data_IF_622533662529
#
_entry.id   IF_622533662529
#
_cell.length_a   1.000
_cell.length_b   1.000
_cell.length_c   1.000
_cell.angle_alpha   90.00
_cell.angle_beta   90.00
_cell.angle_gamma   90.00
#
_symmetry.space_group_name_H-M   'P 1'
#
loop_
_entity.id
_entity.type
_entity.pdbx_description
1 polymer ?
#
# COMPACT_ATOMS: atom_id res chain seq x y z
N UNK A 1 10.44 10.35 -15.54
CA UNK A 1 11.19 9.07 -15.53
C UNK A 1 11.45 8.17 -14.26
N UNK A 2 11.99 8.92 -13.53
CA UNK A 2 11.83 8.47 -12.13
C UNK A 2 10.71 8.59 -11.48
N UNK A 3 9.29 9.22 -11.25
CA UNK A 3 8.49 8.90 -11.15
C UNK A 3 7.73 7.51 -11.42
N UNK A 4 7.62 7.89 -13.23
CA UNK A 4 7.62 6.34 -13.83
C UNK A 4 7.73 4.87 -13.21
N UNK A 5 9.09 5.11 -13.08
CA UNK A 5 9.48 3.73 -12.28
C UNK A 5 8.75 3.28 -11.45
N UNK A 6 8.83 4.49 -10.33
CA UNK A 6 8.43 4.30 -8.85
C UNK A 6 7.37 3.52 -9.01
N UNK A 7 6.39 4.63 -9.57
CA UNK A 7 5.12 4.23 -10.07
C UNK A 7 4.65 2.83 -10.19
N UNK A 8 5.65 2.55 -11.16
CA UNK A 8 5.33 1.28 -11.64
C UNK A 8 5.98 0.09 -10.86
N UNK A 9 6.79 0.20 -9.71
CA UNK A 9 7.16 -1.21 -8.82
C UNK A 9 5.60 -0.51 -7.98
N UNK A 10 5.29 0.39 -7.36
CA UNK A 10 4.86 0.18 -6.49
C UNK A 10 3.10 -0.28 -7.01
N UNK A 11 2.76 -0.08 -7.97
CA UNK A 11 1.86 -0.31 -8.70
C UNK A 11 1.79 -2.01 -8.55
N UNK A 12 2.82 -2.82 -9.41
CA UNK A 12 3.14 -3.75 -9.38
C UNK A 12 3.15 -4.89 -7.85
N UNK A 13 4.18 -4.64 -7.52
CA UNK A 13 4.21 -4.57 -6.04
C UNK A 13 2.35 -5.09 -4.99
N UNK A 14 1.97 -3.94 -5.23
CA UNK A 14 0.57 -3.70 -4.54
C UNK A 14 -0.49 -4.20 -5.25
N UNK A 15 -0.41 -4.39 -6.97
CA UNK A 15 -1.58 -5.05 -7.47
C UNK A 15 -1.24 -6.71 -6.87
N UNK A 16 -0.29 -6.92 -7.34
CA UNK A 16 0.34 -8.90 -6.62
C UNK A 16 -0.14 -8.65 -4.85
N UNK A 17 0.50 -8.06 -4.09
CA UNK A 17 -0.08 -8.67 -3.09
C UNK A 17 -1.66 -8.11 -2.40
N UNK A 18 -2.27 -6.98 -3.05
CA UNK A 18 -3.42 -6.74 -2.80
C UNK A 18 -4.59 -8.40 -3.30
N UNK A 19 -3.89 -8.49 -4.63
CA UNK A 19 -4.64 -9.68 -5.40
C UNK A 19 -4.58 -10.81 -4.60
N UNK A 20 -3.44 -10.74 -3.67
CA UNK A 20 -3.69 -12.31 -2.55
C UNK A 20 -4.17 -11.99 -1.33
N UNK A 21 -4.39 -10.70 -1.02
CA UNK A 21 -5.28 -10.98 0.11
C UNK A 21 -6.80 -10.54 -0.16
N UNK A 22 -7.15 -10.52 -1.36
CA UNK A 22 -8.69 -10.27 -1.87
C UNK A 22 -9.37 -12.06 -2.18
N UNK A 23 -8.58 -12.29 -3.02
CA UNK A 23 -8.86 -14.14 -3.44
C UNK A 23 -8.05 -15.12 -2.98
N UNK A 24 -6.68 -14.96 -2.20
CA UNK A 24 -5.88 -16.23 -1.94
C UNK A 24 -5.36 -16.59 -2.87
N UNK A 25 -5.35 -16.62 -4.36
CA UNK A 25 -4.95 -17.47 -5.28
C UNK A 25 -3.45 -18.02 -4.68
N UNK A 26 -2.48 -17.55 -4.16
CA UNK A 26 -1.52 -17.48 -3.73
C UNK A 26 -1.32 -18.11 -2.42
N UNK A 27 -1.34 -19.29 -2.36
CA UNK A 27 -2.33 -19.92 -0.93
C UNK A 27 -1.48 -20.09 0.14
N UNK A 28 -0.05 -20.23 -0.07
CA UNK A 28 1.22 -19.99 0.75
C UNK A 28 1.61 -19.03 1.49
N UNK A 29 1.45 -18.20 0.29
CA UNK A 29 1.78 -16.45 0.98
C UNK A 29 0.65 -15.96 1.69
N UNK A 30 -0.87 -16.01 0.86
CA UNK A 30 -1.82 -15.92 1.96
C UNK A 30 -2.03 -16.35 3.16
N UNK A 31 -1.79 -18.10 3.53
CA UNK A 31 -1.92 -18.23 4.65
C UNK A 31 -0.92 -17.64 5.75
N UNK A 32 0.30 -17.44 5.21
CA UNK A 32 1.44 -16.45 5.91
C UNK A 32 0.77 -15.43 6.83
N UNK A 33 0.12 -14.33 5.12
CA UNK A 33 0.01 -13.11 5.88
C UNK A 33 -1.50 -12.67 6.81
N UNK A 34 -2.89 -13.94 6.57
CA UNK A 34 -3.51 -13.92 7.54
C UNK A 34 -3.34 -14.27 8.30
N UNK A 35 -2.07 -15.53 9.03
CA UNK A 35 -1.65 -15.68 10.32
C UNK A 35 -0.97 -14.56 10.60
N UNK A 36 -0.26 -13.62 10.18
CA UNK A 36 0.86 -12.41 10.76
C UNK A 36 -0.71 -11.54 11.12
N UNK A 37 -1.56 -11.24 10.06
CA UNK A 37 -2.81 -10.53 10.85
C UNK A 37 -3.58 -10.94 12.06
N UNK A 38 -4.20 -12.13 11.96
CA UNK A 38 -4.41 -12.88 13.34
C UNK A 38 -3.75 -12.67 14.19
N UNK A 39 -2.50 -12.66 14.30
CA UNK A 39 -1.41 -12.32 15.88
C UNK A 39 -1.58 -11.44 16.13
N UNK A 40 -1.77 -9.73 15.21
CA UNK A 40 -1.66 -8.61 15.20
C UNK A 40 -3.15 -8.27 15.80
N UNK A 41 -3.96 -9.33 16.20
CA UNK A 41 -5.58 -9.07 16.78
C UNK A 41 -6.33 -8.90 15.61
N UNK A 42 -6.34 -9.19 14.43
CA UNK A 42 -6.54 -8.55 13.10
C UNK A 42 -7.28 -10.03 12.50
N UNK A 43 -8.41 -10.09 11.32
CA UNK A 43 -9.02 -10.61 10.67
C UNK A 43 -8.70 -11.11 9.41
N UNK A 44 -9.43 -12.00 8.95
CA UNK A 44 -9.43 -11.60 7.67
C UNK A 44 -9.88 -10.72 7.01
N UNK A 45 -11.25 -10.14 7.66
CA UNK A 45 -12.02 -9.25 6.93
C UNK A 45 -11.02 -7.85 7.11
N UNK A 46 -10.13 -8.10 8.17
CA UNK A 46 -9.40 -6.45 8.28
C UNK A 46 -8.60 -6.37 6.88
N UNK A 47 -7.82 -7.68 6.80
CA UNK A 47 -6.61 -8.11 5.73
C UNK A 47 -7.53 -8.48 4.23
N UNK A 48 -8.33 -8.13 3.86
CA UNK A 48 -9.34 -8.19 2.92
C UNK A 48 -9.68 -6.13 2.02
N UNK A 49 -10.22 -5.98 3.57
CA UNK A 49 -9.96 -4.28 4.12
C UNK A 49 -8.84 -3.57 3.11
N UNK A 50 -7.43 -4.36 3.89
CA UNK A 50 -6.33 -3.73 3.26
C UNK A 50 -6.16 -3.40 1.89
N UNK A 51 -6.84 -5.23 1.46
CA UNK A 51 -6.40 -5.12 0.06
C UNK A 51 -7.36 -4.20 -0.75
N UNK A 52 -8.53 -4.17 -0.62
CA UNK A 52 -9.29 -3.24 -1.37
C UNK A 52 -8.51 -2.09 -1.36
N UNK A 53 -8.40 -1.20 -0.22
CA UNK A 53 -7.44 0.20 -0.22
C UNK A 53 -6.27 0.13 -1.05
N UNK A 54 -5.23 -1.18 -1.00
CA UNK A 54 -3.95 -1.26 -1.85
C UNK A 54 -4.63 -1.10 -3.37
N UNK A 55 -5.55 -2.13 -3.24
CA UNK A 55 -5.83 -1.87 -4.93
C UNK A 55 -6.43 -0.43 -5.79
N UNK A 56 -6.93 0.32 -4.92
CA UNK A 56 -7.33 1.72 -5.05
C UNK A 56 -6.22 1.96 -5.27
N UNK A 57 -5.31 1.89 -4.27
CA UNK A 57 -3.96 3.24 -4.52
C UNK A 57 -3.03 2.64 -5.63
N UNK A 58 -3.04 1.20 -6.11
CA UNK A 58 -2.30 0.78 -7.35
C UNK A 58 -2.61 1.09 -8.04
N UNK A 59 -3.70 1.36 -8.59
CA UNK A 59 -4.87 1.44 -9.61
C UNK A 59 -4.35 2.84 -9.89
N UNK A 60 -5.70 4.40 -8.83
CA UNK A 60 -5.37 5.24 -8.99
C UNK A 60 -3.80 6.26 -8.84
N UNK A 61 -2.92 5.50 -8.63
CA UNK A 61 -1.05 6.46 -8.83
C UNK A 61 -0.98 6.49 -10.24
N UNK A 62 -1.53 5.68 -10.96
CA UNK A 62 -1.41 6.08 -12.49
C UNK A 62 -1.69 7.47 -13.29
N UNK A 63 -2.94 7.65 -12.14
CA UNK A 63 -4.01 8.89 -12.46
C UNK A 63 -2.91 10.64 -12.17
N UNK A 64 -1.93 10.51 -12.41
CA UNK A 64 -0.84 11.53 -12.21
C UNK A 64 -1.39 12.91 -12.98
N UNK A 65 -1.69 14.17 -12.35
CA UNK A 65 -2.34 15.07 -12.67
C UNK A 65 -3.80 15.11 -12.71
N UNK A 66 -4.30 14.34 -11.97
CA UNK A 66 -5.45 14.82 -11.12
C UNK A 66 -5.59 13.89 -9.63
N UNK A 67 -6.51 14.22 -8.82
CA UNK A 67 -6.48 14.14 -7.51
C UNK A 67 -6.46 12.93 -7.02
N UNK A 68 -6.61 11.71 -8.21
CA UNK A 68 -6.58 10.06 -8.16
C UNK A 68 -5.31 10.12 -7.57
N UNK A 69 -4.63 10.64 -8.03
CA UNK A 69 -2.58 10.12 -7.98
C UNK A 69 -2.31 10.19 -6.83
N UNK A 70 -2.37 11.30 -6.01
CA UNK A 70 -2.03 11.75 -4.79
C UNK A 70 -3.01 10.73 -3.52
N UNK A 71 -4.29 10.47 -3.74
CA UNK A 71 -5.02 10.13 -2.99
C UNK A 71 -4.92 8.49 -3.10
N UNK A 72 -4.35 7.60 -4.56
CA UNK A 72 -3.84 6.79 -4.58
C UNK A 72 -2.39 6.63 -3.76
N UNK A 73 -1.61 7.55 -3.93
CA UNK A 73 -0.35 7.30 -3.39
C UNK A 73 -0.61 7.51 -1.60
N UNK A 74 -1.45 8.62 -1.47
CA UNK A 74 -1.92 8.53 0.09
C UNK A 74 -2.23 7.07 0.96
N UNK A 75 -3.05 6.22 -0.01
CA UNK A 75 -3.99 4.93 0.35
C UNK A 75 -2.80 3.96 0.56
N UNK A 76 -1.88 3.86 -0.38
CA UNK A 76 -0.41 2.86 0.09
C UNK A 76 0.35 3.47 1.15
N UNK A 77 0.77 4.82 0.98
CA UNK A 77 1.13 5.55 2.03
C UNK A 77 0.24 4.81 3.75
N UNK A 78 -0.54 5.27 3.61
CA UNK A 78 -1.35 4.60 4.71
C UNK A 78 -1.25 3.37 4.94
N UNK A 79 -1.65 2.62 4.86
CA UNK A 79 -1.59 0.86 4.62
C UNK A 79 0.06 0.82 4.90
N UNK A 80 1.00 1.05 4.00
CA UNK A 80 2.54 1.31 4.39
C UNK A 80 2.80 1.65 5.86
N UNK A 81 2.34 2.63 6.32
CA UNK A 81 2.45 2.90 7.91
C UNK A 81 1.75 2.52 8.70
N UNK A 82 0.14 1.89 8.62
CA UNK A 82 -0.16 0.59 9.36
C UNK A 82 0.73 -0.19 9.50
N UNK A 83 1.69 -1.06 8.53
CA UNK A 83 2.46 -2.16 8.42
C UNK A 83 3.27 -1.99 9.09
N UNK A 84 4.30 -0.89 8.81
CA UNK A 84 5.34 -0.61 9.71
C UNK A 84 4.99 -0.37 11.56
N UNK A 85 4.11 0.15 11.75
CA UNK A 85 3.30 0.04 13.37
C UNK A 85 3.21 -1.13 13.60
N UNK A 86 2.48 -2.34 12.61
CA UNK A 86 2.34 -3.55 13.31
C UNK A 86 3.23 -4.04 13.70
N UNK A 87 4.42 -4.21 12.59
CA UNK A 87 5.74 -4.75 12.93
C UNK A 87 6.63 -4.35 14.11
N UNK A 88 7.07 -2.78 14.49
CA UNK A 88 7.06 -2.19 15.34
C UNK A 88 6.36 -3.04 17.00
N UNK A 89 5.30 -3.51 16.75
CA UNK A 89 4.31 -3.40 17.71
C UNK A 89 4.44 -4.86 18.33
N UNK A 90 3.86 -5.60 16.78
CA UNK A 90 3.91 -7.16 17.36
C UNK A 90 5.24 -8.29 17.01
N UNK A 91 5.80 -7.77 15.70
CA UNK A 91 7.26 -8.76 15.09
C UNK A 91 8.58 -7.66 15.88
N UNK A 92 9.16 -7.73 14.73
CA UNK A 92 10.52 -6.47 14.75
C UNK A 92 10.36 -5.66 13.53
N UNK A 93 11.71 -4.76 13.89
CA UNK A 93 11.70 -3.96 12.69
C UNK A 93 12.06 -4.26 11.21
N UNK A 94 12.45 -5.84 11.58
CA UNK A 94 13.17 -6.38 9.83
C UNK A 94 12.01 -6.37 9.16
N UNK A 95 11.05 -7.20 9.80
CA UNK A 95 9.91 -7.80 9.06
C UNK A 95 9.06 -6.73 8.55
N UNK A 96 9.56 -5.26 9.20
CA UNK A 96 8.58 -4.33 8.70
C UNK A 96 9.50 -3.74 7.61
N UNK A 97 10.42 -3.76 7.25
CA UNK A 97 11.55 -3.35 6.08
C UNK A 97 10.86 -3.00 4.63
N UNK A 98 10.14 -4.16 4.02
CA UNK A 98 9.62 -3.84 3.09
C UNK A 98 8.29 -2.69 3.09
N UNK A 99 7.58 -2.23 4.08
CA UNK A 99 6.23 -1.46 4.23
C UNK A 99 7.17 -0.08 4.70
N UNK A 100 8.90 -0.18 5.00
CA UNK A 100 9.63 0.85 4.75
C UNK A 100 9.84 1.70 3.78
N UNK A 101 10.23 0.54 3.10
CA UNK A 101 10.64 0.82 1.38
C UNK A 101 9.25 1.74 0.87
N UNK A 102 8.15 0.31 0.60
CA UNK A 102 7.14 1.33 -0.04
C UNK A 102 6.41 2.49 0.60
N UNK A 103 6.63 2.81 2.11
CA UNK A 103 6.42 4.14 2.79
C UNK A 103 6.61 4.98 2.40
N UNK A 104 8.14 5.19 1.66
CA UNK A 104 8.85 5.96 0.75
C UNK A 104 8.70 6.30 0.17
N UNK A 105 8.47 5.17 -0.94
CA UNK A 105 8.35 5.50 -2.00
C UNK A 105 6.74 6.09 -2.53
N UNK A 106 6.10 5.66 -1.57
CA UNK A 106 4.44 5.97 -1.91
C UNK A 106 4.67 7.91 -1.11
N UNK A 107 5.45 7.84 -0.18
CA UNK A 107 5.56 9.68 -0.10
C UNK A 107 6.19 10.34 -0.99
N UNK A 108 6.84 9.58 -1.53
CA UNK A 108 7.65 10.43 -3.18
C UNK A 108 6.73 10.61 -3.97
N UNK A 109 5.52 10.41 -4.90
CA UNK A 109 4.78 9.78 -5.09
C UNK A 109 3.31 10.97 -4.70
N UNK A 110 3.62 10.78 -3.54
CA UNK A 110 2.32 11.79 -3.06
C UNK A 110 2.92 13.44 -2.95
N UNK A 111 4.46 13.56 -2.73
CA UNK A 111 5.07 14.67 -2.61
C UNK A 111 4.52 15.32 -3.81
N UNK A 112 5.14 14.31 -5.55
CA UNK A 112 4.89 15.02 -6.28
C UNK A 112 3.66 15.50 -7.00
N UNK A 113 2.52 14.92 -6.52
CA UNK A 113 0.97 15.08 -7.15
C UNK A 113 0.19 15.81 -6.02
N UNK A 114 1.71 16.89 -4.70
CA UNK A 114 0.26 17.74 -4.02
C UNK A 114 -0.15 18.69 -4.85
N UNK A 115 0.38 19.49 -5.83
CA UNK A 115 -0.21 20.64 -6.64
C UNK A 115 -1.63 20.08 -6.90
N UNK A 116 -1.97 18.83 -7.44
CA UNK A 116 -3.05 18.15 -8.00
C UNK A 116 -3.85 17.93 -7.16
N UNK A 117 -3.51 17.23 -5.54
CA UNK A 117 -4.62 17.64 -4.59
C UNK A 117 -5.01 19.10 -4.74
N UNK A 118 -4.05 19.98 -4.11
CA UNK A 118 -4.66 21.24 -4.07
C UNK A 118 -5.68 21.71 -4.86
N UNK A 119 -5.24 21.43 -6.10
CA UNK A 119 -6.42 21.94 -7.44
C UNK A 119 -7.47 21.32 -7.27
N UNK A 120 -8.00 20.17 -6.64
CA UNK A 120 -8.97 19.52 -6.26
C UNK A 120 -9.68 20.49 -5.18
N UNK A 121 -9.03 20.70 -4.11
CA UNK A 121 -9.72 21.24 -2.74
C UNK A 121 -9.78 22.86 -3.11
N UNK A 122 -8.82 23.75 -4.22
CA UNK A 122 -9.18 24.77 -3.97
C UNK A 122 -9.90 25.65 -5.01
#
# INVERSE_FOLDING_TARGET
MTLTIVISLLSAFFLLASSIKLTGWQRKIFETQLAMFESYGLNRQAMFSVGLVELFGAVGIWFQGSGLGPLGAAALLATSVGAIFCHLTFDSWKDGIPAMITAALSAFVLWHGWSSINSVFT
#
